data_IF_182228112148
#
_entry.id   IF_182228112148
#
_cell.length_a   1.000
_cell.length_b   1.000
_cell.length_c   1.000
_cell.angle_alpha   90.00
_cell.angle_beta   90.00
_cell.angle_gamma   90.00
#
_symmetry.space_group_name_H-M   'P 1'
#
loop_
_entity.id
_entity.type
_entity.pdbx_description
1 polymer ?
#
# COMPACT_ATOMS: atom_id res chain seq x y z
N UNK A 1 -62.15 -46.51 7.79
CA UNK A 1 -61.46 -44.97 8.75
C UNK A 1 -59.59 -45.13 7.99
N UNK A 2 -59.04 -45.75 7.98
CA UNK A 2 -57.56 -45.76 7.70
C UNK A 2 -57.33 -45.75 6.52
N UNK A 3 -58.25 -45.81 5.08
CA UNK A 3 -57.77 -45.45 3.98
C UNK A 3 -57.86 -43.93 3.81
N UNK A 4 -58.52 -43.11 4.39
CA UNK A 4 -58.73 -41.77 4.38
C UNK A 4 -57.38 -41.19 4.99
N UNK A 5 -56.63 -41.76 5.66
CA UNK A 5 -55.45 -41.45 6.82
C UNK A 5 -54.29 -41.65 5.98
N UNK A 6 -54.29 -42.82 4.67
CA UNK A 6 -53.25 -43.14 4.10
C UNK A 6 -53.37 -42.12 2.83
N UNK A 7 -54.22 -41.58 2.37
CA UNK A 7 -54.82 -40.69 1.26
C UNK A 7 -54.21 -39.62 1.73
N UNK A 8 -54.29 -38.63 2.82
CA UNK A 8 -54.17 -37.55 3.06
C UNK A 8 -52.86 -37.59 3.75
N UNK A 9 -51.92 -38.95 4.14
CA UNK A 9 -50.28 -38.63 4.39
C UNK A 9 -49.67 -38.51 3.15
N UNK A 10 -50.09 -39.12 1.90
CA UNK A 10 -49.63 -39.55 0.73
C UNK A 10 -49.53 -37.96 -0.06
N UNK A 11 -50.85 -37.17 -0.25
CA UNK A 11 -51.23 -35.95 -0.49
C UNK A 11 -50.64 -34.92 0.59
N UNK A 12 -49.87 -35.15 1.82
CA UNK A 12 -49.39 -34.10 2.40
C UNK A 12 -47.74 -34.10 1.97
N UNK A 13 -47.27 -35.83 1.67
CA UNK A 13 -45.87 -35.95 1.55
C UNK A 13 -45.54 -35.70 0.27
N UNK A 14 -46.41 -35.00 -0.80
CA UNK A 14 -45.86 -35.20 -2.18
C UNK A 14 -46.39 -33.86 -2.52
N UNK A 15 -47.28 -32.50 -1.56
CA UNK A 15 -47.26 -31.52 -1.92
C UNK A 15 -45.93 -30.64 -0.99
N UNK A 16 -45.71 -31.32 -0.07
CA UNK A 16 -44.91 -30.15 0.69
C UNK A 16 -43.43 -30.06 -0.16
N UNK A 17 -42.77 -31.13 -0.90
CA UNK A 17 -41.62 -31.60 -1.69
C UNK A 17 -41.85 -30.38 -3.05
N UNK A 18 -43.08 -30.25 -3.08
CA UNK A 18 -43.44 -29.49 -4.77
C UNK A 18 -43.51 -28.16 -4.45
N UNK A 19 -43.94 -27.56 -3.01
CA UNK A 19 -43.93 -26.52 -2.28
C UNK A 19 -42.78 -25.72 -2.23
N UNK A 20 -41.69 -26.41 -1.93
CA UNK A 20 -40.34 -26.59 -1.53
C UNK A 20 -39.48 -26.26 -2.30
N UNK A 21 -39.61 -26.90 -3.53
CA UNK A 21 -38.73 -27.01 -4.97
C UNK A 21 -39.58 -25.52 -5.77
N UNK A 22 -40.41 -25.34 -5.43
CA UNK A 22 -41.04 -23.85 -6.36
C UNK A 22 -40.90 -22.68 -5.39
N UNK A 23 -40.62 -22.47 -4.49
CA UNK A 23 -39.61 -21.94 -3.56
C UNK A 23 -38.24 -21.50 -3.67
N UNK A 24 -37.29 -22.53 -3.11
CA UNK A 24 -36.40 -22.32 -3.87
C UNK A 24 -36.10 -22.29 -5.35
N UNK A 25 -36.93 -22.18 -6.60
CA UNK A 25 -37.12 -21.92 -7.78
C UNK A 25 -37.38 -20.24 -7.67
N UNK A 26 -38.41 -19.74 -7.32
CA UNK A 26 -38.47 -18.39 -7.04
C UNK A 26 -37.51 -17.93 -6.32
N UNK A 27 -36.66 -17.96 -5.62
CA UNK A 27 -35.33 -17.39 -4.97
C UNK A 27 -34.48 -17.31 -5.75
N UNK A 28 -34.05 -18.24 -6.40
CA UNK A 28 -33.11 -18.42 -7.77
C UNK A 28 -33.72 -17.37 -8.54
N UNK A 29 -34.18 -17.67 -9.06
CA UNK A 29 -35.14 -16.32 -10.39
C UNK A 29 -34.80 -15.03 -9.49
N UNK A 30 -35.35 -14.71 -8.45
CA UNK A 30 -34.96 -13.21 -7.82
C UNK A 30 -33.76 -12.93 -7.42
N UNK A 31 -32.87 -13.93 -6.94
CA UNK A 31 -31.30 -13.85 -6.95
C UNK A 31 -30.79 -13.34 -8.48
N UNK A 32 -30.86 -14.07 -9.43
CA UNK A 32 -30.75 -13.81 -10.61
C UNK A 32 -30.93 -12.79 -11.42
N UNK A 33 -32.16 -12.18 -10.87
CA UNK A 33 -33.16 -10.66 -11.70
C UNK A 33 -32.51 -9.37 -10.69
N UNK A 34 -32.08 -9.33 -9.31
CA UNK A 34 -31.43 -9.08 -8.93
C UNK A 34 -29.76 -8.70 -9.11
N UNK A 35 -29.78 -7.89 -10.07
CA UNK A 35 -28.26 -7.35 -9.89
C UNK A 35 -27.97 -6.32 -8.92
N UNK A 36 -27.38 -6.76 -8.29
CA UNK A 36 -25.91 -5.74 -7.09
C UNK A 36 -25.99 -4.44 -8.24
N UNK A 37 -26.60 -3.25 -8.34
CA UNK A 37 -25.94 -2.16 -8.64
C UNK A 37 -24.99 -1.34 -7.50
N UNK A 38 -23.47 -1.87 -8.00
CA UNK A 38 -22.45 -0.61 -7.54
C UNK A 38 -22.52 0.57 -7.67
N UNK A 39 -22.34 1.31 -7.23
CA UNK A 39 -22.12 3.10 -7.35
C UNK A 39 -20.52 2.96 -7.41
N UNK A 40 -19.79 3.55 -8.07
CA UNK A 40 -18.56 3.89 -8.10
C UNK A 40 -18.51 5.95 -7.91
N UNK A 41 -18.20 6.47 -6.95
CA UNK A 41 -18.33 7.40 -5.86
C UNK A 41 -16.44 7.96 -5.91
N UNK A 42 -16.49 8.97 -7.43
CA UNK A 42 -15.36 9.65 -6.99
C UNK A 42 -15.00 10.76 -6.33
N UNK A 43 -14.27 10.91 -5.20
CA UNK A 43 -13.99 12.42 -4.60
C UNK A 43 -12.38 12.51 -5.22
N UNK A 44 -12.96 14.09 -5.35
CA UNK A 44 -11.20 14.51 -6.01
C UNK A 44 -10.98 15.34 -4.55
N UNK A 45 -9.93 15.31 -4.38
CA UNK A 45 -8.74 16.29 -4.00
C UNK A 45 -9.05 15.88 -2.28
N UNK A 46 -8.57 14.59 -2.28
CA UNK A 46 -9.02 14.55 -0.26
C UNK A 46 -7.62 14.31 0.07
N UNK A 47 -8.13 14.85 1.30
CA UNK A 47 -6.91 14.88 2.93
C UNK A 47 -6.39 13.88 2.68
N UNK A 48 -4.63 13.60 3.07
CA UNK A 48 -4.74 12.08 3.69
C UNK A 48 -5.04 11.47 4.77
N UNK A 49 -5.75 12.04 6.01
CA UNK A 49 -6.80 11.50 6.79
C UNK A 49 -8.23 11.04 5.89
N UNK A 50 -8.60 11.55 5.31
CA UNK A 50 -9.36 10.87 4.94
C UNK A 50 -9.00 10.14 4.01
N UNK A 51 -8.25 9.54 3.62
CA UNK A 51 -7.68 8.76 2.47
C UNK A 51 -7.19 7.94 3.66
N UNK A 52 -6.54 7.96 4.30
CA UNK A 52 -6.40 6.81 5.36
C UNK A 52 -7.90 6.25 6.08
N UNK A 53 -8.51 6.51 6.11
CA UNK A 53 -9.60 6.26 6.36
C UNK A 53 -10.66 5.58 5.76
N UNK A 54 -10.72 6.13 4.78
CA UNK A 54 -11.48 5.05 3.51
C UNK A 54 -10.36 3.72 2.90
N UNK A 55 -9.35 4.14 3.25
CA UNK A 55 -8.62 2.66 3.03
C UNK A 55 -8.86 1.91 4.26
N UNK A 56 -9.21 2.23 5.13
CA UNK A 56 -9.08 1.35 6.62
C UNK A 56 -10.77 0.87 6.31
N UNK A 57 -11.94 1.45 6.02
CA UNK A 57 -12.92 0.68 5.73
C UNK A 57 -13.32 -0.17 4.75
N UNK A 58 -12.63 0.06 3.28
CA UNK A 58 -12.92 -0.07 2.21
C UNK A 58 -11.35 -0.65 1.50
N UNK A 59 -10.45 -1.52 1.91
CA UNK A 59 -9.28 -1.48 1.26
C UNK A 59 -9.37 -2.30 -0.40
N UNK A 60 -10.04 -3.03 -0.21
CA UNK A 60 -10.71 -3.91 -1.23
C UNK A 60 -11.43 -3.91 -2.29
N UNK A 61 -12.27 -2.21 -2.69
CA UNK A 61 -12.97 -1.46 -3.19
C UNK A 61 -12.25 -0.19 -3.69
N UNK A 62 -11.15 -0.14 -2.94
CA UNK A 62 -10.59 1.87 -3.34
C UNK A 62 -9.16 1.67 -4.57
N UNK A 63 -10.40 2.48 -5.37
CA UNK A 63 -9.30 2.48 -6.77
C UNK A 63 -8.85 3.95 -6.73
N UNK A 64 -7.62 4.13 -6.72
CA UNK A 64 -7.00 5.28 -6.64
C UNK A 64 -6.75 6.00 -8.42
N UNK A 65 -7.34 6.86 -9.36
CA UNK A 65 -6.91 7.42 -10.40
C UNK A 65 -5.82 8.04 -10.44
N UNK A 66 -4.99 8.04 -10.94
CA UNK A 66 -3.76 8.87 -11.34
C UNK A 66 -4.33 10.31 -12.34
N UNK A 67 -3.97 11.07 -11.30
CA UNK A 67 -4.39 12.20 -12.40
C UNK A 67 -3.31 12.51 -13.45
N UNK A 68 -2.01 12.31 -13.49
CA UNK A 68 -0.77 12.59 -14.40
C UNK A 68 0.08 10.93 -14.65
N UNK A 69 0.54 10.47 -15.92
CA UNK A 69 1.37 9.34 -15.69
C UNK A 69 2.71 9.27 -15.19
N UNK A 70 3.12 10.60 -14.98
CA UNK A 70 4.48 10.78 -14.63
C UNK A 70 4.22 12.07 -13.43
N UNK A 71 5.00 11.91 -12.59
CA UNK A 71 4.94 13.21 -11.25
C UNK A 71 6.39 13.69 -11.37
N UNK A 72 6.49 14.61 -12.28
CA UNK A 72 8.10 14.98 -11.91
C UNK A 72 8.87 15.52 -10.77
N UNK A 73 9.78 14.82 -10.55
CA UNK A 73 10.78 14.58 -9.38
C UNK A 73 10.71 16.08 -8.20
N UNK A 74 10.80 17.48 -9.13
CA UNK A 74 10.74 18.81 -8.45
C UNK A 74 9.17 18.72 -7.92
N UNK A 75 7.86 18.27 -7.99
CA UNK A 75 6.86 18.13 -7.52
C UNK A 75 7.06 17.65 -6.01
N UNK A 76 7.85 16.57 -5.71
CA UNK A 76 7.65 16.03 -4.77
C UNK A 76 8.90 15.48 -3.65
N UNK A 77 10.14 16.55 -4.54
CA UNK A 77 11.46 16.78 -3.62
C UNK A 77 11.24 18.08 -3.90
N UNK A 78 11.77 18.91 -2.37
CA UNK A 78 12.22 20.15 -2.22
C UNK A 78 13.66 19.60 -2.08
N UNK A 79 14.85 20.16 -2.95
CA UNK A 79 15.99 20.16 -2.06
C UNK A 79 16.66 21.78 -2.09
N UNK A 80 16.92 21.97 -0.58
CA UNK A 80 17.63 23.05 -0.68
C UNK A 80 19.28 22.91 -0.83
N UNK A 81 20.17 22.33 -1.11
CA UNK A 81 21.54 22.84 -1.57
C UNK A 81 22.16 23.86 -0.42
N UNK A 82 22.64 23.57 0.68
CA UNK A 82 23.78 24.83 1.48
C UNK A 82 24.80 24.31 1.25
N UNK A 83 26.03 25.25 0.34
CA UNK A 83 27.04 24.93 0.30
C UNK A 83 27.78 25.44 1.37
N UNK A 84 28.58 24.85 1.97
CA UNK A 84 29.48 25.15 3.34
C UNK A 84 30.81 25.60 2.76
N UNK A 85 31.43 26.57 2.96
CA UNK A 85 32.55 26.86 2.37
C UNK A 85 33.99 26.44 2.53
N UNK A 86 34.51 25.71 1.98
CA UNK A 86 35.86 24.73 1.85
C UNK A 86 36.75 25.18 3.50
N UNK A 87 36.96 26.80 3.29
CA UNK A 87 37.69 26.90 4.14
C UNK A 87 37.28 26.66 5.67
N UNK A 88 36.40 26.24 6.09
CA UNK A 88 36.38 25.83 7.48
C UNK A 88 36.56 24.60 7.45
N UNK A 89 36.68 23.84 6.61
CA UNK A 89 36.60 21.88 6.24
C UNK A 89 37.70 21.94 7.39
N UNK A 90 38.14 20.73 8.34
CA UNK A 90 39.18 20.33 8.88
C UNK A 90 40.38 19.77 7.52
N UNK A 91 39.97 19.66 6.28
CA UNK A 91 41.06 19.71 5.40
C UNK A 91 41.58 20.46 5.14
N UNK A 92 41.67 21.89 5.04
CA UNK A 92 41.96 22.93 5.06
C UNK A 92 43.01 23.52 6.07
N UNK A 93 42.55 22.96 6.81
CA UNK A 93 43.27 23.13 8.28
C UNK A 93 45.14 22.99 8.21
N UNK A 94 45.96 23.76 8.59
CA UNK A 94 47.46 23.43 8.39
C UNK A 94 47.88 22.43 9.19
N UNK A 95 47.19 22.15 10.41
CA UNK A 95 47.83 20.92 11.17
C UNK A 95 47.23 19.47 10.12
N UNK A 96 46.39 19.60 9.67
CA UNK A 96 46.13 18.57 8.64
C UNK A 96 46.47 18.56 7.58
N UNK A 97 47.32 19.27 7.08
CA UNK A 97 47.92 19.17 5.61
C UNK A 97 49.77 18.87 6.18
N UNK A 98 50.27 19.82 7.70
CA UNK A 98 51.24 19.06 7.84
C UNK A 98 50.81 17.52 8.01
N UNK A 99 49.84 17.14 8.59
CA UNK A 99 49.88 15.59 8.95
C UNK A 99 50.60 14.62 7.41
N UNK A 100 49.79 15.48 6.19
CA UNK A 100 50.17 14.35 4.96
C UNK A 100 51.37 14.34 4.43
N UNK A 101 52.79 15.50 5.22
CA UNK A 101 53.88 14.71 5.15
C UNK A 101 55.00 14.25 6.17
N UNK A 102 53.89 13.41 6.92
CA UNK A 102 55.22 13.13 8.38
C UNK A 102 55.52 11.67 7.47
N UNK A 103 56.76 12.02 7.94
CA UNK A 103 57.86 11.15 7.49
C UNK A 103 57.71 9.96 7.89
N UNK A 104 57.18 9.22 9.14
CA UNK A 104 56.67 8.02 10.12
C UNK A 104 55.32 7.84 9.91
N UNK A 105 54.43 8.19 8.63
CA UNK A 105 53.14 7.92 8.35
C UNK A 105 52.88 6.20 8.84
N UNK A 106 53.73 5.24 8.68
CA UNK A 106 53.47 4.00 8.83
C UNK A 106 53.77 3.14 10.63
N UNK A 107 54.01 4.46 11.37
CA UNK A 107 53.27 4.22 12.61
C UNK A 107 52.05 4.30 13.32
N UNK A 108 50.92 4.80 11.86
CA UNK A 108 49.64 4.43 12.27
C UNK A 108 48.76 3.62 11.86
N UNK A 109 47.82 3.22 12.44
CA UNK A 109 47.65 1.99 11.83
C UNK A 109 46.72 1.87 10.57
N UNK A 110 46.45 1.00 9.96
CA UNK A 110 45.67 0.64 8.63
C UNK A 110 44.78 1.70 8.43
N UNK A 111 44.11 1.63 9.54
CA UNK A 111 42.99 2.38 8.80
C UNK A 111 42.85 3.83 9.13
N UNK A 112 44.13 4.09 9.70
CA UNK A 112 44.09 5.90 10.02
C UNK A 112 44.20 6.66 8.53
N UNK A 113 43.86 7.81 8.13
CA UNK A 113 43.94 8.45 7.00
C UNK A 113 45.55 8.76 6.88
N UNK A 114 46.19 9.38 8.22
CA UNK A 114 48.17 9.63 8.28
C UNK A 114 48.47 8.78 7.51
N UNK A 115 48.08 6.90 7.76
CA UNK A 115 49.04 6.31 6.86
C UNK A 115 48.62 6.12 5.58
N UNK A 116 47.30 6.68 4.60
CA UNK A 116 47.22 6.54 3.54
C UNK A 116 47.13 7.57 2.65
N UNK A 117 46.85 8.66 3.28
CA UNK A 117 46.63 10.08 2.97
C UNK A 117 48.20 10.26 2.69
N UNK A 118 49.09 10.08 3.04
CA UNK A 118 50.71 10.57 3.00
C UNK A 118 51.13 10.67 1.54
N UNK A 119 51.38 12.10 1.07
CA UNK A 119 51.73 12.50 -0.13
C UNK A 119 53.13 12.04 -0.56
N UNK A 120 53.63 11.18 -1.91
CA UNK A 120 55.16 10.53 -1.95
C UNK A 120 55.70 11.98 -2.33
#
# INVERSE_FOLDING_TARGET
MQLFTKEFITITITFIPFHLFLVSLYILCYIAIVKPESQTITKYNITRAVFNQLNRENSDTLLCSCSKVEVPFKAFVSNKTIFHPVCKSIFVDQQWIETLYLKDASRYGTGDFRTTAYSQ
#
